data_IF_507946344604
#
_entry.id   IF_507946344604
#
_cell.length_a   1.000
_cell.length_b   1.000
_cell.length_c   1.000
_cell.angle_alpha   90.00
_cell.angle_beta   90.00
_cell.angle_gamma   90.00
#
_symmetry.space_group_name_H-M   'P 1'
#
loop_
_entity.id
_entity.type
_entity.pdbx_description
1 polymer ?
2 polymer ?
3 polymer ?
4 non-polymer ?
5 water ?
#
# COMPACT_ATOMS: atom_id res chain seq x y z
N UNK A 5 7.70 10.43 12.07
CA UNK A 5 7.01 11.69 11.76
C UNK A 5 5.50 11.80 11.79
N UNK A 6 4.86 10.67 12.06
CA UNK A 6 3.35 10.67 12.15
C UNK A 6 3.01 11.74 13.21
N UNK A 7 2.36 12.84 12.88
CA UNK A 7 2.09 14.01 13.73
C UNK A 7 1.60 15.12 12.76
N UNK A 8 2.36 15.04 11.68
CA UNK A 8 2.13 15.74 10.42
C UNK A 8 1.57 14.71 9.37
N UNK A 9 1.36 13.53 9.99
CA UNK A 9 0.90 12.41 9.11
C UNK A 9 -0.28 12.87 8.30
N UNK A 10 -0.28 12.33 7.08
CA UNK A 10 -1.34 12.40 6.10
C UNK A 10 -1.68 13.76 5.55
N UNK A 11 -0.79 14.74 5.70
CA UNK A 11 -0.98 16.08 5.09
C UNK A 11 0.16 16.22 4.07
N UNK A 12 -0.21 16.19 2.79
CA UNK A 12 0.82 16.18 1.73
C UNK A 12 1.39 17.61 1.55
N UNK A 13 2.69 17.63 1.40
CA UNK A 13 3.36 18.93 1.15
C UNK A 13 2.86 19.67 -0.03
N UNK A 14 2.53 19.06 -1.18
CA UNK A 14 2.11 19.66 -2.41
C UNK A 14 0.63 19.69 -2.52
N UNK A 15 -0.13 19.25 -1.51
CA UNK A 15 -1.59 19.30 -1.69
C UNK A 15 -2.24 19.92 -0.46
N UNK A 16 -2.40 19.13 0.58
CA UNK A 16 -2.99 19.59 1.82
C UNK A 16 -2.32 20.87 2.37
N UNK A 17 -1.01 20.79 2.50
CA UNK A 17 -0.20 21.89 3.05
C UNK A 17 -0.33 23.13 2.21
N UNK A 18 -0.75 23.25 0.96
CA UNK A 18 -0.88 24.41 0.14
C UNK A 18 -2.35 24.61 -0.23
N UNK A 19 -3.16 23.72 0.30
CA UNK A 19 -4.63 23.80 0.03
C UNK A 19 -4.93 23.66 -1.46
N UNK A 20 -4.20 22.69 -2.08
CA UNK A 20 -4.38 22.25 -3.45
C UNK A 20 -5.05 20.80 -3.33
N UNK A 21 -5.93 20.56 -4.24
CA UNK A 21 -6.60 19.23 -4.33
C UNK A 21 -6.02 18.48 -5.52
N UNK A 22 -5.91 17.14 -5.34
CA UNK A 22 -5.48 16.30 -6.50
C UNK A 22 -6.71 16.13 -7.39
N UNK A 23 -6.48 15.70 -8.62
CA UNK A 23 -7.46 15.54 -9.68
C UNK A 23 -8.57 14.57 -9.31
N UNK A 24 -8.44 13.65 -8.40
CA UNK A 24 -9.61 12.74 -8.20
C UNK A 24 -9.98 12.64 -6.74
N UNK A 25 -9.30 13.34 -5.84
CA UNK A 25 -9.78 13.14 -4.45
C UNK A 25 -11.24 13.48 -4.24
N UNK A 26 -11.93 14.37 -4.98
CA UNK A 26 -13.33 14.64 -4.72
C UNK A 26 -14.18 13.39 -4.99
N UNK A 27 -13.80 12.51 -5.86
CA UNK A 27 -14.55 11.22 -6.02
C UNK A 27 -14.59 10.48 -4.70
N UNK A 28 -13.57 10.44 -3.88
CA UNK A 28 -13.48 9.87 -2.58
C UNK A 28 -14.44 10.59 -1.64
N UNK A 29 -14.26 11.87 -1.43
CA UNK A 29 -15.15 12.63 -0.57
C UNK A 29 -16.57 12.55 -1.00
N UNK A 30 -16.93 12.55 -2.25
CA UNK A 30 -18.33 12.47 -2.65
C UNK A 30 -18.91 11.09 -2.39
N UNK A 31 -18.15 10.12 -1.95
CA UNK A 31 -18.63 8.75 -1.63
C UNK A 31 -18.96 8.56 -0.15
N UNK A 32 -18.49 9.47 0.69
CA UNK A 32 -18.65 9.37 2.17
C UNK A 32 -19.92 10.14 2.45
N UNK A 33 -20.87 9.77 1.59
CA UNK A 33 -22.19 10.41 1.37
C UNK A 33 -22.45 11.67 2.17
N UNK B 1 -1.58 -1.91 -11.37
CA UNK B 1 -2.89 -1.30 -11.31
C UNK B 1 -3.55 -1.47 -12.68
N UNK B 2 -4.77 -1.93 -12.66
CA UNK B 2 -5.61 -2.10 -13.86
C UNK B 2 -6.68 -1.03 -13.94
N UNK B 3 -6.70 -0.27 -15.04
CA UNK B 3 -7.64 0.79 -15.31
C UNK B 3 -7.55 1.99 -14.37
N UNK B 4 -6.34 2.39 -14.02
CA UNK B 4 -5.99 3.50 -13.17
C UNK B 4 -5.50 4.66 -14.03
N UNK B 5 -4.72 5.55 -13.44
CA UNK B 5 -4.17 6.71 -14.19
C UNK B 5 -2.83 6.97 -13.57
N UNK B 6 -2.10 7.77 -14.30
CA UNK B 6 -0.74 8.07 -13.71
C UNK B 6 -0.98 8.94 -12.44
N UNK B 7 -0.19 8.79 -11.45
CA UNK B 7 -0.34 9.61 -10.27
C UNK B 7 0.31 10.97 -10.64
N UNK B 8 -0.14 12.01 -9.90
CA UNK B 8 0.42 13.37 -10.02
C UNK B 8 1.67 13.37 -9.15
N UNK B 9 2.61 14.27 -9.39
CA UNK B 9 3.82 14.29 -8.58
C UNK B 9 3.39 14.54 -7.13
N UNK B 10 4.01 14.02 -6.14
CA UNK B 10 3.70 14.22 -4.72
C UNK B 10 2.27 13.80 -4.35
N UNK B 11 1.49 13.06 -5.10
CA UNK B 11 0.08 12.66 -4.73
C UNK B 11 0.11 11.56 -3.69
N UNK B 12 1.19 10.79 -3.66
CA UNK B 12 1.27 9.64 -2.68
C UNK B 12 2.62 9.52 -2.08
N UNK B 13 2.99 10.49 -1.25
CA UNK B 13 4.34 10.63 -0.73
C UNK B 13 4.74 9.60 0.24
N UNK B 14 3.75 8.76 0.68
CA UNK B 14 4.09 7.65 1.60
C UNK B 14 4.39 6.34 0.77
N UNK B 15 4.28 6.43 -0.50
CA UNK B 15 4.52 5.25 -1.42
C UNK B 15 5.99 4.91 -1.37
N UNK B 16 6.18 3.61 -1.15
CA UNK B 16 7.45 2.97 -1.00
C UNK B 16 7.63 1.86 -2.02
N UNK B 17 8.79 1.78 -2.61
CA UNK B 17 9.08 0.65 -3.55
C UNK B 17 9.99 -0.34 -2.83
N UNK B 18 9.53 -1.60 -2.83
CA UNK B 18 10.35 -2.73 -2.28
C UNK B 18 11.19 -3.27 -3.51
N UNK B 19 12.48 -3.16 -3.28
CA UNK B 19 13.49 -3.38 -4.35
C UNK B 19 14.53 -4.41 -4.05
N UNK B 20 14.55 -5.42 -4.94
CA UNK B 20 15.58 -6.47 -4.88
C UNK B 20 16.96 -5.97 -5.40
N UNK B 21 17.95 -6.20 -4.57
CA UNK B 21 19.37 -5.94 -4.77
C UNK B 21 19.90 -6.75 -5.97
N UNK B 22 19.68 -8.05 -6.08
CA UNK B 22 20.16 -8.77 -7.31
C UNK B 22 19.46 -10.13 -7.45
N UNK B 23 18.79 -10.34 -8.57
CA UNK B 23 18.64 -9.42 -9.68
C UNK B 23 17.95 -8.15 -9.18
N UNK B 24 18.28 -6.98 -9.66
CA UNK B 24 17.60 -5.75 -9.21
C UNK B 24 16.26 -5.83 -9.92
N UNK B 25 15.24 -5.74 -9.12
CA UNK B 25 13.86 -5.86 -9.58
C UNK B 25 12.88 -5.41 -8.50
N UNK B 26 11.74 -5.00 -8.91
CA UNK B 26 10.67 -4.57 -8.03
C UNK B 26 10.06 -5.88 -7.47
N UNK B 27 10.02 -5.89 -6.14
CA UNK B 27 9.40 -6.90 -5.32
C UNK B 27 7.91 -6.62 -5.02
N UNK B 28 7.62 -5.41 -4.53
CA UNK B 28 6.24 -5.06 -4.02
C UNK B 28 6.27 -3.56 -3.65
N UNK B 29 5.06 -3.06 -3.35
CA UNK B 29 4.84 -1.70 -2.81
C UNK B 29 4.99 -1.85 -1.28
N UNK B 30 4.88 -0.70 -0.65
CA UNK B 30 4.99 -0.61 0.84
C UNK B 30 4.57 0.89 1.12
N UNK B 31 4.53 1.14 2.43
CA UNK B 31 4.16 2.54 2.81
C UNK B 31 4.98 3.01 3.98
N UNK B 32 5.18 4.35 3.97
CA UNK B 32 6.00 5.01 5.01
C UNK B 32 5.04 5.54 6.12
N UNK B 33 5.20 5.03 7.31
CA UNK B 33 4.32 5.43 8.43
C UNK B 33 5.01 6.34 9.45
N UNK B 34 6.33 6.49 9.36
CA UNK B 34 7.11 7.39 10.26
C UNK B 34 8.48 7.62 9.61
N UNK B 35 9.48 8.26 10.22
CA UNK B 35 10.76 8.40 9.47
C UNK B 35 11.61 7.17 9.45
N UNK B 36 11.22 6.16 10.20
CA UNK B 36 12.02 4.93 10.24
C UNK B 36 11.27 3.61 9.98
N UNK B 37 9.97 3.64 9.84
CA UNK B 37 9.14 2.40 9.72
C UNK B 37 8.34 2.43 8.44
N UNK B 38 8.29 1.23 7.84
CA UNK B 38 7.65 0.97 6.59
C UNK B 38 6.65 -0.20 6.79
N UNK B 39 5.50 -0.06 6.19
CA UNK B 39 4.47 -1.13 6.31
C UNK B 39 4.29 -1.82 4.97
N UNK B 40 4.23 -3.16 5.09
CA UNK B 40 4.01 -3.95 3.85
C UNK B 40 3.24 -5.23 4.17
N UNK B 41 3.04 -6.03 3.13
CA UNK B 41 2.32 -7.36 3.30
C UNK B 41 3.33 -8.36 3.72
N UNK B 42 3.10 -9.24 4.66
CA UNK B 42 4.08 -10.31 5.07
C UNK B 42 4.44 -11.21 3.89
N UNK B 43 3.56 -11.40 2.95
CA UNK B 43 3.80 -12.31 1.80
C UNK B 43 4.90 -11.81 0.88
N UNK B 44 5.08 -10.47 0.80
CA UNK B 44 6.16 -9.86 0.05
C UNK B 44 7.48 -10.37 0.59
N UNK B 45 7.64 -10.79 1.81
CA UNK B 45 8.87 -11.24 2.38
C UNK B 45 8.96 -12.75 2.57
N UNK B 46 7.86 -13.39 2.88
CA UNK B 46 7.79 -14.77 3.27
C UNK B 46 6.57 -15.45 2.67
N UNK B 47 6.90 -16.40 1.81
CA UNK B 47 5.81 -17.18 1.18
C UNK B 47 6.46 -18.54 0.75
N UNK B 48 6.50 -19.39 1.73
CA UNK B 48 7.16 -20.74 1.53
C UNK B 48 6.72 -21.54 0.34
N UNK B 49 5.46 -21.62 0.00
CA UNK B 49 5.02 -22.31 -1.18
C UNK B 49 5.80 -21.89 -2.42
N UNK B 50 6.22 -20.67 -2.51
CA UNK B 50 6.90 -20.15 -3.70
C UNK B 50 8.41 -20.02 -3.37
N UNK B 51 8.75 -20.67 -2.28
CA UNK B 51 10.14 -20.55 -1.90
C UNK B 51 10.56 -19.08 -1.65
N UNK B 52 9.62 -18.27 -1.17
CA UNK B 52 10.05 -16.83 -0.91
C UNK B 52 10.37 -16.71 0.57
N UNK B 53 11.53 -16.18 0.91
CA UNK B 53 11.98 -15.97 2.25
C UNK B 53 13.07 -14.90 2.26
N UNK B 54 12.72 -13.65 1.93
CA UNK B 54 13.65 -12.51 1.97
C UNK B 54 14.07 -12.05 3.33
N UNK B 55 15.34 -11.72 3.46
CA UNK B 55 16.03 -11.19 4.65
C UNK B 55 16.36 -9.69 4.38
N UNK B 56 16.81 -9.05 5.40
CA UNK B 56 17.15 -7.61 5.39
C UNK B 56 18.19 -7.23 4.38
N UNK B 57 19.18 -8.07 4.29
CA UNK B 57 20.30 -7.84 3.34
C UNK B 57 19.82 -8.03 1.92
N UNK B 58 18.68 -8.65 1.73
CA UNK B 58 18.22 -9.00 0.38
C UNK B 58 17.60 -7.83 -0.34
N UNK B 59 17.31 -6.82 0.45
CA UNK B 59 16.51 -5.73 -0.07
C UNK B 59 16.91 -4.30 0.24
N UNK B 60 16.37 -3.51 -0.65
CA UNK B 60 16.40 -2.01 -0.56
C UNK B 60 14.98 -1.42 -0.60
N UNK B 61 14.81 -0.32 0.14
CA UNK B 61 13.55 0.46 0.14
C UNK B 61 13.80 1.75 -0.64
N UNK B 62 13.01 2.11 -1.60
CA UNK B 62 13.10 3.31 -2.38
C UNK B 62 11.88 4.17 -2.07
N UNK B 63 12.10 5.43 -1.65
CA UNK B 63 11.07 6.39 -1.25
C UNK B 63 11.18 7.70 -2.01
N UNK B 64 10.08 8.28 -2.37
CA UNK B 64 9.86 9.51 -3.09
C UNK B 64 9.83 9.35 -4.60
N UNK B 65 9.56 8.07 -4.99
CA UNK B 65 9.61 7.75 -6.40
C UNK B 65 8.35 8.05 -7.14
N UNK B 66 8.57 8.23 -8.45
CA UNK B 66 7.46 8.48 -9.38
C UNK B 66 7.58 7.50 -10.57
N UNK B 67 8.77 7.58 -11.19
CA UNK B 67 9.08 6.65 -12.32
C UNK B 67 9.34 5.26 -11.68
N UNK B 68 8.86 4.24 -12.41
CA UNK B 68 9.08 2.83 -12.01
C UNK B 68 10.56 2.39 -12.02
N UNK B 69 11.25 2.76 -13.10
CA UNK B 69 12.62 2.39 -13.51
C UNK B 69 13.84 3.20 -13.41
N UNK B 70 13.80 4.56 -13.54
CA UNK B 70 14.91 5.45 -13.39
C UNK B 70 15.31 5.61 -11.93
N UNK B 71 16.56 5.87 -11.71
CA UNK B 71 17.07 6.23 -10.36
C UNK B 71 16.73 7.72 -10.34
N UNK B 72 15.82 8.23 -9.55
CA UNK B 72 15.36 9.65 -9.57
C UNK B 72 16.24 10.53 -8.73
N UNK B 73 17.43 10.72 -9.30
CA UNK B 73 18.58 11.37 -8.88
C UNK B 73 18.31 12.45 -7.86
N UNK B 74 17.57 13.50 -7.88
CA UNK B 74 17.77 14.16 -6.47
C UNK B 74 16.49 14.13 -5.65
N UNK B 75 15.56 13.31 -6.00
CA UNK B 75 14.22 13.08 -5.48
C UNK B 75 14.11 11.86 -4.58
N UNK B 76 14.35 10.67 -5.15
CA UNK B 76 14.19 9.42 -4.33
C UNK B 76 15.31 9.17 -3.37
N UNK B 77 15.06 8.60 -2.19
CA UNK B 77 16.03 8.28 -1.16
C UNK B 77 15.97 6.73 -1.02
N UNK B 78 17.12 6.14 -1.00
CA UNK B 78 17.19 4.64 -0.95
C UNK B 78 17.56 4.26 0.46
N UNK B 79 16.99 3.31 1.15
CA UNK B 79 17.47 2.98 2.51
C UNK B 79 17.64 1.44 2.60
N UNK B 80 18.37 1.11 3.66
CA UNK B 80 18.67 -0.31 3.97
C UNK B 80 17.80 -0.57 5.22
N UNK B 81 17.52 -1.87 5.39
CA UNK B 81 16.66 -2.24 6.52
C UNK B 81 17.52 -2.66 7.69
N UNK B 82 17.05 -2.31 8.86
CA UNK B 82 17.66 -2.70 10.10
C UNK B 82 17.06 -4.06 10.52
N UNK B 83 15.72 -4.18 10.33
CA UNK B 83 15.13 -5.46 10.81
C UNK B 83 13.75 -5.58 10.22
N UNK B 84 13.37 -6.81 9.98
CA UNK B 84 12.03 -7.14 9.45
C UNK B 84 11.20 -7.78 10.56
N UNK B 85 9.95 -7.43 10.69
CA UNK B 85 9.02 -8.00 11.65
C UNK B 85 7.75 -8.45 10.91
N UNK B 86 7.56 -9.78 11.03
CA UNK B 86 6.32 -10.35 10.44
C UNK B 86 5.32 -10.64 11.56
N UNK B 87 4.04 -10.52 11.40
CA UNK B 87 3.01 -10.85 12.33
C UNK B 87 3.21 -12.32 12.69
N UNK B 88 3.30 -12.61 14.00
CA UNK B 88 3.51 -13.96 14.49
C UNK B 88 2.42 -14.92 14.04
N UNK B 89 1.21 -14.53 13.74
CA UNK B 89 0.12 -15.40 13.36
C UNK B 89 -0.25 -15.26 11.90
N UNK B 90 0.71 -14.71 11.11
CA UNK B 90 0.45 -14.60 9.64
C UNK B 90 0.07 -15.99 9.09
N UNK B 91 -0.97 -16.19 8.31
CA UNK B 91 -1.28 -17.57 7.81
C UNK B 91 -0.91 -17.80 6.37
N UNK B 92 0.27 -18.22 6.02
CA UNK B 92 0.59 -18.42 4.60
C UNK B 92 0.04 -19.77 4.13
N UNK B 93 -0.19 -20.63 5.08
CA UNK B 93 -0.65 -21.99 4.77
C UNK B 93 -2.01 -22.07 4.11
N UNK B 94 -2.94 -21.24 4.55
CA UNK B 94 -4.30 -21.39 3.99
C UNK B 94 -4.79 -20.15 3.31
N UNK B 95 -4.72 -19.01 4.02
CA UNK B 95 -5.38 -17.89 3.30
C UNK B 95 -4.70 -16.54 3.39
N UNK B 96 -3.49 -16.48 3.89
CA UNK B 96 -2.86 -15.11 3.99
C UNK B 96 -3.59 -14.24 5.04
N UNK B 97 -3.99 -14.86 6.11
CA UNK B 97 -4.72 -14.21 7.22
C UNK B 97 -3.60 -13.46 7.99
N UNK B 98 -3.89 -12.20 8.29
CA UNK B 98 -2.85 -11.36 8.99
C UNK B 98 -1.65 -11.13 8.08
N UNK B 99 -1.92 -10.73 6.86
CA UNK B 99 -0.78 -10.52 5.89
C UNK B 99 -0.15 -9.13 6.15
N UNK B 100 0.74 -9.07 7.18
CA UNK B 100 1.30 -7.71 7.47
C UNK B 100 2.68 -7.82 7.97
N UNK B 101 3.53 -6.84 7.70
CA UNK B 101 4.91 -6.86 8.18
C UNK B 101 5.29 -5.34 8.29
N UNK B 102 6.22 -5.16 9.23
CA UNK B 102 6.94 -3.90 9.45
C UNK B 102 8.44 -4.08 9.17
N UNK B 103 9.02 -3.02 8.60
CA UNK B 103 10.47 -2.98 8.27
C UNK B 103 11.02 -1.69 8.89
N UNK B 104 12.00 -1.81 9.72
CA UNK B 104 12.59 -0.58 10.35
C UNK B 104 13.88 -0.28 9.58
N UNK B 105 13.90 0.99 9.14
CA UNK B 105 15.06 1.45 8.35
C UNK B 105 16.29 1.58 9.26
N UNK B 106 17.44 1.42 8.67
CA UNK B 106 18.76 1.55 9.30
C UNK B 106 18.90 2.98 9.81
N UNK B 107 18.44 3.92 8.98
CA UNK B 107 18.48 5.35 9.34
C UNK B 107 17.18 6.00 8.91
N UNK B 108 16.76 6.93 9.73
CA UNK B 108 15.54 7.69 9.55
C UNK B 108 15.61 8.53 8.30
N UNK B 109 14.61 8.55 7.47
CA UNK B 109 14.56 9.31 6.24
C UNK B 109 14.09 10.75 6.49
N UNK B 110 14.54 11.65 5.59
CA UNK B 110 14.08 13.04 5.75
C UNK B 110 12.96 13.21 4.75
N UNK B 111 12.02 13.92 5.33
CA UNK B 111 10.75 14.31 4.66
C UNK B 111 11.11 15.41 3.68
N UNK B 112 10.26 15.56 2.68
CA UNK B 112 10.45 16.50 1.57
C UNK B 112 9.07 16.59 0.97
N UNK B 113 8.99 17.30 -0.13
CA UNK B 113 7.79 17.47 -0.92
C UNK B 113 7.29 16.08 -1.44
N UNK B 114 8.19 15.14 -1.59
CA UNK B 114 7.80 13.84 -2.21
C UNK B 114 7.80 12.68 -1.26
N UNK B 115 8.21 12.97 -0.05
CA UNK B 115 8.41 11.99 1.03
C UNK B 115 7.78 12.51 2.34
N UNK B 116 6.69 11.83 2.64
CA UNK B 116 5.83 12.15 3.80
C UNK B 116 5.04 10.95 4.25
N UNK B 117 4.93 10.66 5.54
CA UNK B 117 4.18 9.50 6.04
C UNK B 117 2.66 9.67 5.99
N UNK B 118 1.99 8.50 5.92
CA UNK B 118 0.56 8.39 5.97
C UNK B 118 0.23 8.15 7.47
N UNK B 119 -1.01 8.44 7.91
CA UNK B 119 -1.53 8.17 9.21
C UNK B 119 -2.09 6.73 9.37
N UNK B 120 -2.05 6.24 10.57
CA UNK B 120 -2.63 4.90 10.92
C UNK B 120 -3.97 5.22 11.54
N UNK B 121 -5.03 4.51 11.14
CA UNK B 121 -6.36 4.80 11.56
C UNK B 121 -6.51 4.53 13.06
N UNK B 122 -7.39 5.32 13.64
CA UNK B 122 -7.78 5.10 15.07
C UNK B 122 -9.14 4.41 15.00
N UNK B 123 -9.53 3.86 16.17
CA UNK B 123 -10.83 3.17 16.28
C UNK B 123 -12.01 3.87 15.61
N UNK B 124 -12.11 5.15 15.74
CA UNK B 124 -13.15 6.07 15.37
C UNK B 124 -13.09 6.33 13.90
N UNK B 125 -11.87 6.51 13.43
CA UNK B 125 -11.65 6.80 11.98
C UNK B 125 -12.07 5.56 11.16
N UNK B 126 -11.69 4.42 11.63
CA UNK B 126 -11.93 3.10 11.08
C UNK B 126 -13.41 2.86 11.02
N UNK B 127 -14.00 3.20 12.18
CA UNK B 127 -15.45 3.03 12.29
C UNK B 127 -16.24 3.90 11.36
N UNK B 128 -15.88 5.13 11.04
CA UNK B 128 -16.70 5.89 10.11
C UNK B 128 -16.37 5.67 8.65
N UNK B 129 -15.14 5.27 8.38
CA UNK B 129 -14.80 5.21 6.96
C UNK B 129 -14.92 3.85 6.29
N UNK B 130 -14.64 2.87 7.02
CA UNK B 130 -14.65 1.46 6.48
C UNK B 130 -16.10 0.98 6.38
N UNK B 131 -16.73 1.52 5.40
CA UNK B 131 -18.10 1.36 5.03
C UNK B 131 -18.26 1.02 3.55
N UNK B 132 -19.13 -0.02 3.34
CA UNK B 132 -19.40 -0.52 1.97
C UNK B 132 -19.85 0.59 1.08
N UNK B 133 -19.28 0.78 -0.14
CA UNK B 133 -19.70 1.97 -0.90
C UNK B 133 -18.72 3.18 -0.84
N UNK B 134 -17.99 3.28 0.24
CA UNK B 134 -16.97 4.36 0.49
C UNK B 134 -15.76 3.98 -0.34
N UNK B 135 -15.18 4.93 -1.02
CA UNK B 135 -14.04 4.71 -1.88
C UNK B 135 -12.74 4.93 -1.17
N UNK B 136 -11.73 4.16 -1.46
CA UNK B 136 -10.37 4.27 -1.02
C UNK B 136 -9.54 4.32 -2.36
N UNK B 137 -8.25 4.53 -2.19
CA UNK B 137 -7.33 4.73 -3.29
C UNK B 137 -6.22 3.76 -3.12
N UNK B 138 -5.82 3.11 -4.26
CA UNK B 138 -4.71 2.16 -4.27
C UNK B 138 -3.68 2.70 -5.27
N UNK B 139 -2.44 2.49 -5.00
CA UNK B 139 -1.33 2.95 -5.82
C UNK B 139 -0.27 1.88 -5.92
N UNK B 140 0.50 1.85 -6.98
CA UNK B 140 1.57 0.89 -7.21
C UNK B 140 1.97 1.02 -8.72
N UNK B 141 3.05 0.34 -8.94
CA UNK B 141 3.77 0.18 -10.22
C UNK B 141 3.54 -1.24 -10.81
N UNK B 142 2.54 -1.99 -10.34
CA UNK B 142 2.19 -3.28 -10.91
C UNK B 142 1.60 -3.18 -12.31
N UNK B 143 1.38 -4.44 -12.76
CA UNK B 143 0.86 -4.71 -14.10
C UNK B 143 -0.40 -3.91 -14.37
N UNK B 144 -0.45 -3.47 -15.65
CA UNK B 144 -1.64 -2.76 -16.13
C UNK B 144 -2.76 -3.70 -16.61
N UNK B 145 -2.39 -4.93 -16.76
CA UNK B 145 -3.26 -5.97 -17.31
C UNK B 145 -2.94 -7.30 -16.64
N UNK B 146 -4.00 -8.07 -16.51
CA UNK B 146 -3.90 -9.40 -15.94
C UNK B 146 -2.81 -10.26 -16.57
N UNK B 147 -2.91 -10.30 -17.91
CA UNK B 147 -1.99 -11.08 -18.78
C UNK B 147 -0.55 -11.03 -18.31
N UNK B 155 1.94 -3.21 -20.40
CA UNK B 155 2.26 -4.24 -19.40
C UNK B 155 2.60 -3.60 -18.06
N UNK B 156 3.68 -2.86 -18.08
CA UNK B 156 4.11 -2.13 -16.87
C UNK B 156 4.07 -0.65 -17.22
N UNK B 157 3.64 0.11 -16.17
CA UNK B 157 3.49 1.55 -16.32
C UNK B 157 4.92 2.14 -16.37
N UNK B 158 5.05 3.37 -16.76
CA UNK B 158 6.32 4.14 -16.75
C UNK B 158 6.46 4.90 -15.41
N UNK B 159 5.32 5.22 -14.89
CA UNK B 159 5.02 5.98 -13.65
C UNK B 159 4.01 5.31 -12.77
N UNK B 160 4.06 5.72 -11.49
CA UNK B 160 3.14 5.30 -10.43
C UNK B 160 1.69 5.44 -10.88
N UNK B 161 0.87 4.44 -10.69
CA UNK B 161 -0.54 4.48 -11.14
C UNK B 161 -1.47 4.61 -9.88
N UNK B 162 -2.66 5.10 -10.03
CA UNK B 162 -3.61 5.22 -8.90
C UNK B 162 -4.97 4.73 -9.32
N UNK B 163 -5.87 4.23 -8.53
CA UNK B 163 -7.25 3.88 -8.89
C UNK B 163 -8.09 4.08 -7.60
N UNK B 164 -9.24 4.64 -7.63
CA UNK B 164 -10.17 4.84 -6.49
C UNK B 164 -11.11 3.63 -6.56
N UNK B 165 -11.43 2.92 -5.58
CA UNK B 165 -12.33 1.73 -5.66
C UNK B 165 -13.22 1.69 -4.42
N UNK B 166 -14.42 1.20 -4.58
CA UNK B 166 -15.38 1.18 -3.47
C UNK B 166 -15.17 -0.03 -2.58
N UNK B 167 -15.39 0.08 -1.30
CA UNK B 167 -15.33 -1.04 -0.37
C UNK B 167 -16.70 -1.77 -0.58
N UNK B 168 -16.54 -3.06 -0.66
CA UNK B 168 -17.70 -3.99 -0.89
C UNK B 168 -18.16 -4.69 0.38
N UNK B 169 -19.46 -4.92 0.52
CA UNK B 169 -20.09 -5.64 1.66
C UNK B 169 -19.45 -7.01 1.87
N UNK B 170 -19.18 -7.43 3.06
CA UNK B 170 -18.57 -8.67 3.50
C UNK B 170 -19.21 -9.88 2.79
N UNK B 171 -20.51 -10.05 2.71
CA UNK B 171 -21.15 -11.16 2.02
C UNK B 171 -20.74 -11.32 0.58
N UNK B 172 -20.88 -10.24 -0.16
CA UNK B 172 -20.46 -10.15 -1.57
C UNK B 172 -19.00 -10.61 -1.68
N UNK B 173 -18.09 -10.15 -0.77
CA UNK B 173 -16.71 -10.57 -0.76
C UNK B 173 -16.63 -12.12 -0.67
N UNK B 174 -17.23 -12.65 0.39
CA UNK B 174 -17.28 -14.07 0.72
C UNK B 174 -17.79 -14.97 -0.45
N UNK B 175 -18.86 -14.51 -1.04
CA UNK B 175 -19.50 -15.29 -2.11
C UNK B 175 -18.80 -15.15 -3.41
N UNK B 176 -17.73 -14.42 -3.59
CA UNK B 176 -17.09 -14.26 -4.90
C UNK B 176 -15.94 -15.24 -4.93
N UNK B 177 -15.69 -15.96 -3.83
CA UNK B 177 -14.51 -16.82 -3.85
C UNK B 177 -14.65 -18.08 -3.06
N UNK B 178 -13.77 -19.04 -3.22
CA UNK B 178 -13.70 -20.28 -2.52
C UNK B 178 -12.81 -20.15 -1.30
N UNK B 179 -11.95 -19.13 -1.21
CA UNK B 179 -11.04 -18.95 -0.06
C UNK B 179 -11.82 -18.50 1.20
N UNK B 180 -11.45 -19.04 2.33
CA UNK B 180 -12.11 -18.59 3.59
C UNK B 180 -11.49 -17.23 4.05
N UNK B 181 -12.30 -16.22 3.95
CA UNK B 181 -12.16 -14.75 4.27
C UNK B 181 -12.19 -14.62 5.80
N UNK B 182 -11.34 -13.85 6.42
CA UNK B 182 -11.32 -13.64 7.90
C UNK B 182 -11.64 -12.18 8.16
N UNK B 183 -11.83 -11.88 9.44
CA UNK B 183 -12.12 -10.50 9.86
C UNK B 183 -10.83 -9.64 9.67
N UNK B 184 -9.67 -10.17 9.38
CA UNK B 184 -8.42 -9.42 9.15
C UNK B 184 -8.29 -9.01 7.71
N UNK B 185 -9.34 -9.04 6.93
CA UNK B 185 -9.44 -8.71 5.55
C UNK B 185 -10.70 -7.99 5.15
N UNK B 186 -10.61 -7.23 4.08
CA UNK B 186 -11.78 -6.60 3.48
C UNK B 186 -11.51 -6.70 1.93
N UNK B 187 -12.56 -6.57 1.13
CA UNK B 187 -12.42 -6.61 -0.34
C UNK B 187 -12.97 -5.29 -0.88
N UNK B 188 -12.47 -4.91 -2.03
CA UNK B 188 -12.85 -3.69 -2.72
C UNK B 188 -12.88 -3.88 -4.23
N UNK B 189 -13.67 -3.11 -4.89
CA UNK B 189 -13.78 -3.09 -6.37
C UNK B 189 -15.21 -2.79 -6.72
N UNK B 190 -15.41 -2.57 -8.02
CA UNK B 190 -16.75 -2.31 -8.55
C UNK B 190 -17.40 -3.68 -8.91
N UNK B 191 -18.70 -3.69 -8.85
CA UNK B 191 -19.56 -4.83 -9.22
C UNK B 191 -19.76 -4.81 -10.73
N UNK B 192 -19.98 -6.02 -11.29
CA UNK B 192 -20.15 -6.17 -12.75
C UNK B 192 -21.14 -5.20 -13.33
N UNK B 193 -22.23 -4.90 -12.65
CA UNK B 193 -23.21 -3.97 -13.22
C UNK B 193 -22.69 -2.55 -13.01
N UNK B 194 -21.84 -2.34 -12.00
CA UNK B 194 -21.45 -0.98 -11.71
C UNK B 194 -20.81 -0.26 -12.85
N UNK B 195 -20.34 -0.94 -13.87
CA UNK B 195 -19.74 -0.23 -15.01
C UNK B 195 -18.53 0.67 -14.86
N UNK B 196 -17.65 0.34 -13.93
CA UNK B 196 -16.35 1.04 -13.80
C UNK B 196 -15.55 -0.17 -13.34
N UNK B 197 -14.32 -0.14 -13.67
CA UNK B 197 -13.30 -1.15 -13.43
C UNK B 197 -12.09 -0.61 -12.63
N UNK B 198 -11.16 -1.50 -12.46
CA UNK B 198 -9.91 -1.23 -11.78
C UNK B 198 -9.67 -2.21 -10.64
N UNK B 199 -8.43 -2.47 -10.34
CA UNK B 199 -7.93 -3.41 -9.37
C UNK B 199 -6.41 -3.17 -9.29
N UNK B 200 -5.80 -3.68 -8.30
CA UNK B 200 -4.38 -3.82 -7.97
C UNK B 200 -4.08 -5.08 -8.91
N UNK B 201 -2.88 -5.34 -9.21
CA UNK B 201 -2.49 -6.44 -10.10
C UNK B 201 -1.10 -6.76 -9.64
N UNK B 202 -0.48 -7.72 -10.34
CA UNK B 202 0.81 -8.24 -9.87
C UNK B 202 1.84 -7.15 -9.77
N UNK B 203 2.59 -7.03 -8.70
CA UNK B 203 3.58 -5.88 -8.64
C UNK B 203 3.02 -4.80 -7.67
N UNK B 204 1.77 -4.93 -7.29
CA UNK B 204 1.11 -3.94 -6.40
C UNK B 204 1.12 -4.46 -5.00
N UNK B 205 1.24 -5.72 -4.71
CA UNK B 205 1.26 -6.25 -3.37
C UNK B 205 2.13 -5.40 -2.43
N UNK B 206 1.63 -5.36 -1.21
CA UNK B 206 2.27 -4.65 -0.07
C UNK B 206 1.95 -3.17 -0.10
N UNK B 207 1.36 -2.61 -1.13
CA UNK B 207 1.08 -1.21 -1.25
C UNK B 207 -0.17 -0.85 -0.40
N UNK B 208 -0.40 0.48 -0.35
CA UNK B 208 -1.47 1.04 0.49
C UNK B 208 -2.79 1.26 -0.11
N UNK B 209 -3.88 0.97 0.59
CA UNK B 209 -5.24 1.30 0.28
C UNK B 209 -5.49 2.50 1.26
N UNK B 210 -5.76 3.66 0.78
CA UNK B 210 -5.89 4.83 1.80
C UNK B 210 -7.19 5.46 1.54
N UNK B 211 -7.61 6.17 2.60
CA UNK B 211 -8.80 6.98 2.59
C UNK B 211 -8.47 8.38 3.22
N UNK B 212 -9.14 9.34 2.71
CA UNK B 212 -9.01 10.74 3.20
C UNK B 212 -10.18 11.06 4.17
N UNK B 213 -9.80 11.32 5.40
CA UNK B 213 -10.85 11.75 6.35
C UNK B 213 -11.51 13.08 5.96
N UNK B 214 -12.85 13.05 6.02
CA UNK B 214 -13.65 14.26 5.80
C UNK B 214 -13.67 15.10 7.13
N UNK B 215 -13.21 14.60 8.25
CA UNK B 215 -13.26 15.29 9.55
C UNK B 215 -12.02 16.11 9.79
N UNK B 216 -10.82 15.51 9.55
CA UNK B 216 -9.57 16.28 9.79
C UNK B 216 -8.74 16.47 8.56
N UNK B 217 -9.20 15.93 7.47
CA UNK B 217 -8.73 15.86 6.07
C UNK B 217 -7.30 15.48 5.79
N UNK B 218 -6.89 14.48 6.51
CA UNK B 218 -5.69 13.75 6.58
C UNK B 218 -5.95 12.38 5.88
N UNK B 219 -4.90 11.86 5.36
CA UNK B 219 -4.94 10.52 4.68
C UNK B 219 -4.58 9.47 5.70
N UNK B 220 -5.42 8.41 5.61
CA UNK B 220 -5.19 7.27 6.49
C UNK B 220 -5.02 5.94 5.67
N UNK B 221 -4.15 5.12 6.17
CA UNK B 221 -3.99 3.82 5.42
C UNK B 221 -4.96 2.76 6.05
N UNK B 222 -5.97 2.36 5.33
CA UNK B 222 -6.94 1.35 5.89
C UNK B 222 -6.56 -0.06 5.48
N UNK B 223 -5.81 -0.21 4.37
CA UNK B 223 -5.54 -1.67 3.92
C UNK B 223 -4.25 -1.77 3.24
N UNK B 224 -3.81 -3.01 3.03
CA UNK B 224 -2.56 -3.35 2.33
C UNK B 224 -2.99 -4.23 1.14
N UNK B 225 -2.47 -4.02 -0.05
CA UNK B 225 -2.78 -4.93 -1.20
C UNK B 225 -2.35 -6.34 -0.81
N UNK B 226 -3.39 -7.22 -0.76
CA UNK B 226 -2.99 -8.58 -0.31
C UNK B 226 -3.10 -9.74 -1.30
N UNK B 227 -4.29 -9.95 -1.87
CA UNK B 227 -4.44 -11.10 -2.80
C UNK B 227 -5.64 -10.88 -3.66
N UNK B 228 -5.76 -11.64 -4.76
CA UNK B 228 -6.93 -11.51 -5.63
C UNK B 228 -6.85 -12.74 -6.58
N UNK B 229 -7.80 -12.85 -7.45
CA UNK B 229 -7.74 -14.03 -8.40
C UNK B 229 -7.94 -13.39 -9.75
N UNK B 230 -6.80 -13.32 -10.44
CA UNK B 230 -6.75 -12.58 -11.75
C UNK B 230 -6.61 -11.09 -11.34
N UNK B 231 -6.95 -10.20 -12.19
CA UNK B 231 -6.91 -8.75 -11.97
C UNK B 231 -8.10 -8.17 -12.73
N UNK B 232 -8.92 -7.35 -12.18
CA UNK B 232 -10.00 -6.68 -12.88
C UNK B 232 -10.94 -7.66 -13.65
N UNK B 233 -11.16 -8.80 -13.00
CA UNK B 233 -12.13 -9.76 -13.52
C UNK B 233 -13.54 -9.47 -13.06
N UNK B 234 -14.57 -9.66 -13.89
CA UNK B 234 -15.94 -9.51 -13.40
C UNK B 234 -16.25 -10.50 -12.28
N UNK B 235 -16.99 -9.97 -11.33
CA UNK B 235 -17.44 -10.66 -10.15
C UNK B 235 -16.27 -11.09 -9.29
N UNK B 236 -15.07 -10.53 -9.49
CA UNK B 236 -14.03 -10.89 -8.51
C UNK B 236 -13.60 -9.48 -7.91
N UNK B 237 -12.98 -9.55 -6.72
CA UNK B 237 -12.58 -8.38 -5.95
C UNK B 237 -11.16 -8.56 -5.42
N UNK B 238 -10.48 -7.39 -5.16
CA UNK B 238 -9.11 -7.52 -4.56
C UNK B 238 -9.38 -7.52 -3.00
N UNK B 239 -8.53 -8.24 -2.34
CA UNK B 239 -8.50 -8.39 -0.90
C UNK B 239 -7.28 -7.64 -0.35
N UNK B 240 -7.55 -7.11 0.87
CA UNK B 240 -6.56 -6.23 1.54
C UNK B 240 -6.44 -6.55 2.96
N UNK B 241 -5.30 -6.48 3.62
CA UNK B 241 -5.19 -6.65 5.07
C UNK B 241 -5.91 -5.44 5.73
N UNK B 242 -6.61 -5.80 6.75
CA UNK B 242 -7.40 -4.73 7.53
C UNK B 242 -6.46 -4.17 8.59
N UNK B 243 -5.95 -2.97 8.26
CA UNK B 243 -4.86 -2.34 9.07
C UNK B 243 -5.38 -2.06 10.51
N UNK B 244 -6.54 -1.47 10.62
CA UNK B 244 -6.94 -1.20 12.05
C UNK B 244 -7.00 -2.40 12.97
N UNK B 245 -7.48 -3.54 12.53
CA UNK B 245 -7.56 -4.76 13.28
C UNK B 245 -6.19 -5.22 13.73
N UNK B 246 -5.14 -4.94 13.03
CA UNK B 246 -3.82 -5.38 13.41
C UNK B 246 -3.00 -4.27 14.04
N UNK B 247 -3.57 -3.16 14.31
CA UNK B 247 -3.01 -1.92 14.88
C UNK B 247 -2.29 -2.17 16.21
N UNK B 248 -2.87 -3.06 16.99
CA UNK B 248 -2.26 -3.37 18.33
C UNK B 248 -0.93 -4.03 18.21
N UNK B 249 -0.78 -4.98 17.30
CA UNK B 249 0.51 -5.62 17.01
C UNK B 249 1.48 -4.57 16.49
N UNK B 250 1.05 -3.66 15.62
CA UNK B 250 1.87 -2.56 15.06
C UNK B 250 2.45 -1.66 16.14
N UNK B 251 1.56 -1.19 16.98
CA UNK B 251 1.83 -0.31 18.15
C UNK B 251 2.90 -0.96 19.01
N UNK B 252 2.54 -2.21 19.30
CA UNK B 252 3.37 -3.12 20.05
C UNK B 252 4.81 -3.12 19.56
N UNK B 253 5.05 -3.60 18.32
CA UNK B 253 6.41 -3.69 17.82
C UNK B 253 7.15 -2.34 17.82
N UNK B 254 6.45 -1.26 17.64
CA UNK B 254 7.14 0.04 17.58
C UNK B 254 7.57 0.52 18.97
N UNK B 255 6.74 0.23 19.94
CA UNK B 255 6.93 0.57 21.33
C UNK B 255 8.10 -0.28 21.81
N UNK B 256 8.13 -1.56 21.49
CA UNK B 256 9.20 -2.46 21.93
C UNK B 256 10.51 -2.37 21.15
N UNK B 257 10.41 -2.09 19.86
CA UNK B 257 11.67 -2.19 19.07
C UNK B 257 12.20 -0.95 18.46
N UNK B 258 11.54 0.20 18.60
CA UNK B 258 12.25 1.26 17.82
C UNK B 258 11.72 2.62 18.19
N UNK B 259 11.28 3.29 17.12
CA UNK B 259 10.73 4.66 17.18
C UNK B 259 11.34 5.61 18.19
N UNK C 4 14.77 -3.61 -17.13
CA UNK C 4 14.96 -2.29 -17.80
C UNK C 4 15.02 -1.21 -16.69
N UNK C 5 15.33 -1.76 -15.54
CA UNK C 5 15.51 -0.99 -14.31
C UNK C 5 16.83 -0.26 -14.54
N UNK C 6 16.87 1.04 -14.32
CA UNK C 6 18.11 1.84 -14.35
C UNK C 6 18.92 1.56 -13.08
N UNK C 7 20.24 1.54 -13.23
CA UNK C 7 21.22 1.21 -12.21
C UNK C 7 21.21 2.12 -10.99
N UNK C 8 21.27 1.46 -9.84
CA UNK C 8 21.30 2.26 -8.61
C UNK C 8 22.74 2.44 -8.18
N UNK C 9 23.01 3.55 -7.51
CA UNK C 9 24.36 3.87 -7.03
C UNK C 9 24.89 2.82 -6.07
N UNK C 10 26.03 2.30 -6.52
CA UNK C 10 26.81 1.27 -5.85
C UNK C 10 26.80 1.62 -4.37
N UNK C 11 26.77 2.91 -4.09
CA UNK C 11 26.79 3.28 -2.63
C UNK C 11 25.63 2.64 -1.89
N UNK C 13 24.36 -0.49 -2.63
CA UNK C 13 24.46 -1.98 -2.56
C UNK C 13 25.21 -2.46 -1.32
#
# INVERSE_FOLDING_TARGET
>A
TFGSGEADCGLRPLFEKKSLEDKTERELLESYIDGR
>B
IVEGSDAEIGMSPWQVMLFRKSPQELLCGASLISDRWVLTAAHCLLYPPWDKNFTENDLLVRIGKHSRTRYERNIEKISMLEKIYIHPRYNWRENLDRDIALMKLKKPVAFSDYIHPVCLPDRETAASLLQAGYKGRVTGWGNLKETWTANVGKGQPSVLQVVNLPIVERPVCKDSTRIRITDNMFCAGYKPDEGKRGDACEGDSGGPFVMKSPFNNRWYQMGIVSWGEGCDRDGKYGFYTHVFRLKKWIQKVIDQFGE
>C
XNEDFEEIPEEXL
#
